data_IF_753703674883
#
_entry.id   IF_753703674883
#
_cell.length_a   1.000
_cell.length_b   1.000
_cell.length_c   1.000
_cell.angle_alpha   90.00
_cell.angle_beta   90.00
_cell.angle_gamma   90.00
#
_symmetry.space_group_name_H-M   'P 1'
#
loop_
_entity.id
_entity.type
_entity.pdbx_description
1 polymer ?
#
# COMPACT_ATOMS: atom_id res chain seq x y z
N UNK A 1 21.61 38.53 21.51
CA UNK A 1 21.16 37.54 22.67
C UNK A 1 20.67 36.57 21.78
N UNK A 2 21.32 35.24 21.53
CA UNK A 2 21.13 33.82 21.19
C UNK A 2 20.60 32.99 21.70
N UNK A 3 19.35 32.39 21.49
CA UNK A 3 18.85 31.48 22.37
C UNK A 3 19.83 30.05 22.26
N UNK A 4 19.80 29.38 23.32
CA UNK A 4 20.41 28.11 23.65
C UNK A 4 19.32 27.15 23.20
N UNK A 5 19.39 26.90 21.83
CA UNK A 5 18.66 25.75 21.37
C UNK A 5 19.13 24.26 22.20
N UNK A 6 18.75 23.75 23.62
CA UNK A 6 18.80 22.44 24.07
C UNK A 6 18.27 21.60 22.75
N UNK A 7 18.82 20.76 22.30
CA UNK A 7 19.29 19.74 21.81
C UNK A 7 18.63 18.67 22.69
N UNK A 8 17.55 18.02 23.12
CA UNK A 8 17.44 17.13 24.20
C UNK A 8 17.37 15.97 22.23
N UNK A 9 18.71 15.45 22.48
CA UNK A 9 19.03 14.10 22.03
C UNK A 9 18.41 13.40 23.19
N UNK A 10 17.02 12.57 23.48
CA UNK A 10 16.89 11.67 24.13
C UNK A 10 17.53 11.24 24.32
N UNK A 11 17.89 10.13 24.70
CA UNK A 11 18.66 8.52 24.76
C UNK A 11 17.54 7.89 24.50
N UNK A 12 17.90 7.37 23.32
CA UNK A 12 16.98 6.18 22.47
C UNK A 12 17.58 5.06 23.17
N UNK A 13 17.14 4.89 24.75
CA UNK A 13 17.43 4.21 25.23
C UNK A 13 17.09 2.45 24.46
N UNK A 14 18.40 1.85 23.63
CA UNK A 14 18.18 1.03 22.44
C UNK A 14 17.33 -0.72 22.82
N UNK A 15 16.45 -0.04 22.54
CA UNK A 15 14.82 -1.32 22.80
C UNK A 15 15.91 -2.57 22.62
N UNK A 16 15.95 -3.52 23.31
CA UNK A 16 16.28 -5.11 23.31
C UNK A 16 15.44 -5.38 22.47
N UNK A 17 16.93 -5.86 21.40
CA UNK A 17 16.01 -6.82 20.20
C UNK A 17 15.29 -7.37 20.04
N UNK A 18 13.58 -6.83 19.75
CA UNK A 18 12.68 -7.94 19.81
C UNK A 18 12.71 -9.62 19.06
N UNK A 19 13.15 -10.18 20.15
CA UNK A 19 13.49 -11.63 19.65
C UNK A 19 12.06 -12.47 19.21
N UNK A 20 11.12 -11.81 19.71
CA UNK A 20 9.73 -12.49 18.99
C UNK A 20 8.85 -11.47 18.14
N UNK A 21 8.02 -11.65 17.37
CA UNK A 21 7.37 -11.48 15.79
C UNK A 21 5.75 -11.67 17.18
N UNK A 22 4.82 -10.97 17.46
CA UNK A 22 3.87 -11.26 17.87
C UNK A 22 2.57 -11.44 16.88
N UNK A 23 1.66 -12.09 16.74
CA UNK A 23 0.73 -12.53 15.75
C UNK A 23 -0.46 -11.91 15.98
N UNK A 24 -0.92 -11.11 14.94
CA UNK A 24 -2.47 -10.30 15.00
C UNK A 24 -3.27 -11.39 15.78
N UNK A 25 -4.24 -11.41 16.51
CA UNK A 25 -6.02 -12.18 17.16
C UNK A 25 -6.74 -11.97 16.98
N UNK A 26 -7.09 -11.37 15.40
CA UNK A 26 -8.26 -11.47 14.95
C UNK A 26 -8.67 -12.71 14.56
N UNK A 27 -9.62 -13.18 14.62
CA UNK A 27 -10.44 -14.70 14.28
C UNK A 27 -10.99 -14.49 13.04
N UNK A 28 -11.44 -12.85 12.70
CA UNK A 28 -12.54 -12.37 10.90
C UNK A 28 -11.24 -12.91 10.32
N UNK A 29 -11.97 -13.75 9.11
CA UNK A 29 -11.11 -13.67 7.59
C UNK A 29 -11.20 -12.57 6.84
N UNK A 30 -12.07 -12.04 7.20
CA UNK A 30 -12.58 -11.21 6.07
C UNK A 30 -11.80 -9.47 6.57
N UNK A 31 -11.14 -9.90 7.99
CA UNK A 31 -10.19 -8.21 8.53
C UNK A 31 -9.01 -8.53 7.61
N UNK A 32 -8.79 -7.36 7.13
CA UNK A 32 -7.74 -7.31 6.13
C UNK A 32 -6.35 -7.37 6.76
N UNK A 33 -6.56 -7.89 8.32
CA UNK A 33 -4.94 -7.55 9.43
C UNK A 33 -5.13 -9.10 9.95
N UNK A 34 -5.91 -10.16 9.54
CA UNK A 34 -5.66 -11.66 9.23
C UNK A 34 -4.84 -12.27 8.97
N UNK A 35 -4.03 -13.13 9.29
CA UNK A 35 -3.23 -13.93 8.90
C UNK A 35 -3.43 -15.61 9.91
N UNK A 36 -3.70 -16.32 8.91
CA UNK A 36 -3.77 -17.46 9.28
C UNK A 36 -2.40 -18.22 9.95
N UNK A 37 -3.07 -19.36 10.37
CA UNK A 37 -1.56 -19.86 11.53
C UNK A 37 -0.56 -20.53 10.58
N UNK A 38 -0.95 -20.75 9.15
CA UNK A 38 0.09 -21.76 8.31
C UNK A 38 0.78 -20.57 7.94
N UNK A 39 -0.01 -19.36 7.13
CA UNK A 39 1.00 -18.38 6.67
C UNK A 39 1.59 -17.70 7.46
N UNK A 40 1.17 -17.40 9.03
CA UNK A 40 2.09 -16.73 9.66
C UNK A 40 3.52 -18.04 10.47
N UNK A 41 3.29 -19.38 10.59
CA UNK A 41 4.53 -20.20 10.48
C UNK A 41 5.34 -19.97 9.26
N UNK A 42 5.22 -20.02 7.53
CA UNK A 42 5.69 -19.96 7.08
C UNK A 42 6.18 -18.45 7.08
N UNK A 43 6.29 -17.35 7.27
CA UNK A 43 6.63 -16.48 7.63
C UNK A 43 7.78 -16.42 8.58
N UNK A 44 7.24 -17.30 9.77
CA UNK A 44 8.38 -17.30 10.98
C UNK A 44 9.66 -18.32 10.25
N UNK A 45 9.29 -19.41 9.45
CA UNK A 45 10.44 -20.18 9.17
C UNK A 45 11.24 -19.43 7.69
N UNK A 46 10.33 -18.68 7.06
CA UNK A 46 11.38 -17.96 6.14
C UNK A 46 11.97 -16.48 6.62
N UNK A 47 11.96 -16.24 7.69
CA UNK A 47 12.90 -15.31 8.63
C UNK A 47 14.10 -16.11 9.02
N UNK A 48 13.72 -17.45 9.69
CA UNK A 48 14.97 -18.17 10.34
C UNK A 48 15.87 -18.33 8.44
N UNK A 49 15.22 -18.55 7.62
CA UNK A 49 16.50 -18.91 6.17
C UNK A 49 17.30 -17.58 5.85
N UNK A 50 18.77 -17.96 5.41
CA UNK A 50 19.23 -16.69 5.33
C UNK A 50 18.92 -16.02 3.85
N UNK A 51 18.18 -16.55 3.08
CA UNK A 51 18.35 -16.08 1.88
C UNK A 51 16.71 -15.18 1.94
N UNK A 52 15.91 -15.16 2.49
CA UNK A 52 14.57 -14.64 2.58
C UNK A 52 14.06 -14.07 3.58
N UNK A 53 15.27 -14.23 4.93
CA UNK A 53 15.45 -13.32 5.85
C UNK A 53 14.81 -11.74 6.06
N UNK A 54 15.07 -11.40 4.98
CA UNK A 54 15.02 -9.68 4.99
C UNK A 54 13.70 -9.55 4.20
N UNK A 55 13.29 -10.19 3.96
CA UNK A 55 11.73 -9.61 2.91
C UNK A 55 11.03 -10.37 4.19
N UNK A 56 11.10 -11.79 4.46
CA UNK A 56 10.18 -12.40 5.56
C UNK A 56 10.22 -11.11 6.66
N UNK A 57 11.22 -10.87 7.34
CA UNK A 57 11.47 -9.63 8.45
C UNK A 57 10.77 -8.68 8.20
N UNK A 58 10.87 -7.53 6.78
CA UNK A 58 10.23 -6.62 6.55
C UNK A 58 8.65 -7.04 6.57
N UNK A 59 8.01 -8.17 6.30
CA UNK A 59 6.56 -8.75 5.96
C UNK A 59 5.92 -8.82 7.71
N UNK A 60 6.73 -9.36 8.51
CA UNK A 60 6.45 -9.93 9.94
C UNK A 60 6.53 -8.32 10.77
N UNK A 61 7.24 -7.42 10.65
CA UNK A 61 7.36 -6.17 11.05
C UNK A 61 6.19 -5.19 10.57
N UNK A 62 5.49 -5.42 9.80
CA UNK A 62 4.34 -4.92 8.66
C UNK A 62 3.28 -5.30 9.38
N UNK A 63 2.88 -6.35 9.58
CA UNK A 63 1.97 -7.48 9.97
C UNK A 63 1.77 -7.43 11.39
N UNK A 64 2.86 -7.23 12.26
CA UNK A 64 3.05 -6.77 13.79
C UNK A 64 2.41 -5.71 14.19
N UNK A 65 2.73 -4.87 13.24
CA UNK A 65 2.57 -2.99 13.45
C UNK A 65 1.03 -2.75 12.92
N UNK A 66 0.45 -3.41 12.07
CA UNK A 66 -0.80 -3.09 11.77
C UNK A 66 -1.95 -3.84 12.42
N UNK A 67 -1.28 -4.86 13.62
CA UNK A 67 -2.30 -5.54 14.64
C UNK A 67 -1.92 -4.84 15.45
N UNK A 68 -0.92 -3.95 16.05
CA UNK A 68 -0.41 -3.70 16.94
C UNK A 68 -1.46 -2.18 16.67
N UNK A 69 -1.62 -1.45 15.98
CA UNK A 69 -2.76 -0.30 15.34
C UNK A 69 -3.89 -0.57 15.61
N UNK A 70 -4.71 -1.99 15.03
CA UNK A 70 -6.25 -2.39 14.91
C UNK A 70 -6.25 -3.20 16.48
N UNK A 71 -5.52 -3.72 17.21
CA UNK A 71 -5.98 -4.46 17.93
C UNK A 71 -5.57 -3.58 20.05
N UNK A 72 -4.61 -2.81 19.93
CA UNK A 72 -4.24 -1.93 21.18
C UNK A 72 -4.86 -0.45 21.31
N UNK A 73 -4.57 0.29 22.16
CA UNK A 73 -4.83 1.53 22.59
C UNK A 73 -3.61 2.41 21.75
N UNK A 74 -2.58 1.97 21.23
CA UNK A 74 -1.39 2.57 20.61
C UNK A 74 -2.34 3.40 18.81
N UNK A 75 -2.94 2.36 18.71
CA UNK A 75 -4.23 3.16 17.27
C UNK A 75 -5.06 3.66 17.92
N UNK A 76 -4.99 5.20 17.29
CA UNK A 76 -6.53 5.84 17.15
C UNK A 76 -7.30 5.89 16.29
N UNK A 77 -8.64 5.51 16.30
CA UNK A 77 -9.27 5.57 15.57
C UNK A 77 -9.59 7.20 14.39
N UNK A 78 -9.36 7.69 14.24
CA UNK A 78 -9.78 8.10 12.96
C UNK A 78 -11.64 9.01 12.50
N UNK A 79 -12.04 10.09 13.35
CA UNK A 79 -13.40 10.04 13.20
C UNK A 79 -13.97 10.38 11.46
N UNK A 80 -15.25 9.98 11.50
CA UNK A 80 -15.47 9.61 9.79
C UNK A 80 -14.97 10.92 8.90
N UNK A 81 -15.37 12.31 9.09
CA UNK A 81 -14.66 13.26 8.17
C UNK A 81 -13.00 13.41 7.92
N UNK A 82 -11.95 12.38 8.49
CA UNK A 82 -10.83 12.75 8.75
C UNK A 82 -10.81 11.15 8.10
N UNK A 83 -11.34 9.98 7.60
CA UNK A 83 -11.34 8.34 7.49
C UNK A 83 -10.75 8.53 5.93
N UNK A 84 -9.31 8.35 5.76
CA UNK A 84 -8.81 8.45 4.36
C UNK A 84 -10.12 7.57 3.08
N UNK A 85 -10.21 7.58 2.22
CA UNK A 85 -10.88 7.25 1.20
C UNK A 85 -10.97 5.77 1.38
N UNK A 86 -9.24 4.85 1.12
CA UNK A 86 -9.38 3.89 0.90
C UNK A 86 -10.19 2.34 2.49
N UNK A 87 -10.35 3.48 3.77
CA UNK A 87 -11.15 2.99 4.70
C UNK A 87 -12.56 3.16 4.95
N UNK A 88 -12.89 4.01 4.29
CA UNK A 88 -14.45 4.48 4.07
C UNK A 88 -15.06 3.99 3.25
N UNK A 89 -14.06 3.67 1.98
CA UNK A 89 -14.85 2.61 1.04
C UNK A 89 -15.21 0.86 1.12
N UNK A 90 -14.45 0.92 2.09
CA UNK A 90 -13.97 -0.47 2.69
C UNK A 90 -14.82 -0.52 3.66
N UNK A 91 -15.47 0.28 4.57
CA UNK A 91 -16.64 0.01 5.29
C UNK A 91 -15.80 -0.37 6.72
N UNK A 92 -14.28 0.50 6.90
CA UNK A 92 -13.09 -0.39 8.21
C UNK A 92 -13.03 0.82 8.93
N UNK A 93 -12.72 0.60 10.21
CA UNK A 93 -12.33 1.63 11.49
C UNK A 93 -11.23 2.24 10.70
N UNK A 94 -11.07 3.53 10.49
CA UNK A 94 -9.49 3.93 9.75
C UNK A 94 -8.42 4.20 11.42
N UNK A 95 -7.30 3.40 11.44
CA UNK A 95 -6.68 4.04 12.61
C UNK A 95 -5.26 3.88 12.27
N UNK A 96 -5.13 5.05 13.01
CA UNK A 96 -3.61 5.80 12.91
C UNK A 96 -2.83 5.32 14.20
N UNK A 97 -1.32 5.85 14.08
CA UNK A 97 -0.44 5.35 15.28
C UNK A 97 -1.19 6.95 16.62
N UNK A 98 -1.13 7.08 17.49
CA UNK A 98 -0.86 8.45 18.49
C UNK A 98 -0.39 9.30 18.41
N UNK A 99 0.98 8.70 17.63
CA UNK A 99 2.18 9.48 18.14
C UNK A 99 3.03 9.62 16.47
N UNK A 100 3.32 10.72 15.99
CA UNK A 100 3.60 11.16 14.65
C UNK A 100 4.70 10.58 14.22
N UNK A 101 5.13 8.85 14.89
CA UNK A 101 5.81 8.35 14.24
C UNK A 101 5.23 7.62 12.46
N UNK A 102 4.09 7.32 12.48
CA UNK A 102 3.27 6.99 11.24
C UNK A 102 2.33 7.86 10.87
N UNK A 103 2.46 8.21 9.14
CA UNK A 103 1.26 9.22 8.87
C UNK A 103 -0.09 8.18 8.35
N UNK A 104 0.40 7.21 8.47
CA UNK A 104 -0.34 6.09 7.67
C UNK A 104 -1.01 5.45 8.55
N UNK A 105 -2.66 5.22 7.59
CA UNK A 105 -3.22 4.11 8.67
C UNK A 105 -2.82 2.56 8.60
N UNK A 106 -3.66 1.52 9.42
CA UNK A 106 -3.24 0.64 9.06
C UNK A 106 -3.66 -0.24 8.11
N UNK A 107 -4.36 0.25 7.28
CA UNK A 107 -5.05 -0.29 5.73
C UNK A 107 -4.38 0.28 5.11
N UNK A 108 -3.45 1.37 4.73
CA UNK A 108 -3.13 1.82 3.87
C UNK A 108 -1.44 1.70 3.85
N UNK A 109 -1.44 1.13 5.11
CA UNK A 109 0.00 0.72 5.38
C UNK A 109 0.33 -0.74 4.79
N UNK A 110 -0.92 -1.44 5.28
CA UNK A 110 -0.75 -2.91 4.50
C UNK A 110 -0.57 -2.77 2.93
N UNK A 111 -1.80 -2.30 2.35
CA UNK A 111 -1.41 -1.81 1.10
C UNK A 111 -0.77 -0.62 0.03
N UNK A 112 0.24 -0.03 0.71
CA UNK A 112 1.41 0.09 0.74
C UNK A 112 0.69 1.43 -0.13
N UNK A 113 -0.19 2.22 0.28
CA UNK A 113 -0.87 3.32 -0.58
C UNK A 113 -0.89 4.78 0.43
N UNK A 114 -0.67 5.78 -0.47
CA UNK A 114 -1.14 7.00 0.55
C UNK A 114 -1.95 7.45 1.65
N UNK A 115 -1.84 7.66 2.74
CA UNK A 115 -2.72 7.87 3.63
C UNK A 115 -2.65 9.21 3.81
N UNK A 116 -4.47 10.35 4.49
CA UNK A 116 -4.36 11.26 4.19
C UNK A 116 -5.49 11.64 5.38
N UNK A 117 -5.16 10.68 6.51
CA UNK A 117 -6.24 10.57 7.16
C UNK A 117 -5.08 11.05 8.56
N UNK A 118 -3.72 10.38 8.46
CA UNK A 118 -2.70 10.68 9.57
C UNK A 118 -1.86 12.22 9.57
N UNK A 119 -1.74 12.87 8.13
CA UNK A 119 -1.38 14.50 8.38
C UNK A 119 -2.85 15.19 8.78
N UNK A 120 -3.95 14.67 8.94
CA UNK A 120 -5.10 15.20 9.24
C UNK A 120 -5.26 15.20 10.74
N UNK A 121 -5.08 14.38 11.56
CA UNK A 121 -4.69 13.76 12.60
C UNK A 121 -3.79 14.61 13.74
N UNK A 122 -2.82 14.88 12.47
CA UNK A 122 -1.89 15.27 13.60
C UNK A 122 -1.92 16.46 13.66
N UNK A 123 -2.37 17.14 12.55
CA UNK A 123 -2.85 19.38 12.79
C UNK A 123 -3.42 18.78 14.02
N UNK A 124 -5.28 17.92 14.41
CA UNK A 124 -5.93 18.51 14.78
C UNK A 124 -5.36 18.52 16.30
N UNK A 125 -4.24 17.33 16.29
CA UNK A 125 -3.56 17.43 17.90
C UNK A 125 -2.67 18.53 18.07
N UNK A 126 -2.09 18.85 17.32
CA UNK A 126 -1.13 20.17 17.24
C UNK A 126 -1.89 21.85 17.59
N UNK A 127 -3.03 21.47 17.10
CA UNK A 127 -4.20 22.89 17.50
C UNK A 127 -4.95 22.17 18.33
N UNK A 128 -4.99 21.83 19.33
CA UNK A 128 -5.31 21.47 20.50
C UNK A 128 -4.73 22.19 21.57
N UNK A 129 -4.91 23.04 22.00
CA UNK A 129 -4.42 24.21 22.72
C UNK A 129 -4.24 23.04 24.06
N UNK A 130 -2.74 22.63 24.48
CA UNK A 130 -2.48 21.81 25.53
C UNK A 130 -3.41 22.37 26.40
N UNK A 131 -3.84 20.85 26.54
CA UNK A 131 -5.52 20.83 27.54
C UNK A 131 -4.78 21.45 29.24
N UNK A 132 -5.10 22.56 29.76
CA UNK A 132 -5.06 23.00 30.72
C UNK A 132 -5.92 22.28 31.85
N UNK A 133 -6.84 21.13 31.05
CA UNK A 133 -7.49 20.25 31.95
C UNK A 133 -6.67 18.88 32.30
N UNK A 134 -5.71 18.57 33.10
CA UNK A 134 -5.00 17.53 33.62
C UNK A 134 -4.96 17.84 35.24
N UNK A 135 -6.47 18.60 35.35
CA UNK A 135 -6.72 18.91 36.93
C UNK A 135 -7.89 17.67 37.34
N UNK A 136 -7.42 16.36 38.11
CA UNK A 136 -8.26 15.88 39.05
C UNK A 136 -9.96 15.71 38.54
N UNK A 137 -10.35 14.55 37.73
CA UNK A 137 -11.36 14.21 38.25
C UNK A 137 -11.54 13.12 38.83
N UNK A 138 -11.69 13.19 40.29
CA UNK A 138 -11.23 12.21 41.27
C UNK A 138 -13.29 12.59 41.53
N UNK A 139 -13.92 11.86 41.48
CA UNK A 139 -15.40 11.67 41.96
C UNK A 139 -16.44 12.40 42.09
N UNK A 140 -17.43 12.89 41.72
CA UNK A 140 -18.59 13.20 41.84
C UNK A 140 -19.62 12.50 41.03
N UNK A 141 -19.99 11.50 41.88
CA UNK A 141 -21.17 10.66 41.85
C UNK A 141 -22.51 11.52 41.93
N UNK A 142 -23.32 11.54 40.52
CA UNK A 142 -24.60 12.13 40.41
C UNK A 142 -25.37 11.56 39.25
N UNK A 143 -26.37 10.07 39.60
CA UNK A 143 -27.73 9.77 39.38
C UNK A 143 -27.87 10.80 38.03
N UNK A 144 -28.62 9.97 37.02
CA UNK A 144 -30.09 10.15 36.77
C UNK A 144 -30.66 11.12 35.46
N UNK A 145 -30.68 10.73 33.92
CA UNK A 145 -32.36 10.64 33.87
C UNK A 145 -32.11 10.14 32.06
N UNK A 146 -33.24 9.59 32.27
CA UNK A 146 -33.33 8.93 30.74
C UNK A 146 -33.84 9.32 30.02
N UNK A 147 -33.12 9.01 28.93
CA UNK A 147 -33.38 10.03 27.28
C UNK A 147 -34.40 9.14 26.09
N UNK A 148 -35.48 8.90 25.76
CA UNK A 148 -35.95 8.20 24.73
C UNK A 148 -35.35 8.16 23.57
N UNK A 149 -35.85 6.54 22.97
CA UNK A 149 -35.15 6.24 21.38
C UNK A 149 -35.97 7.08 20.44
N UNK A 150 -35.17 7.58 19.39
CA UNK A 150 -36.10 8.40 18.42
C UNK A 150 -35.66 7.74 17.27
N UNK A 151 -36.37 6.63 16.93
CA UNK A 151 -36.13 5.87 15.25
C UNK A 151 -36.92 6.85 14.18
N UNK A 152 -35.98 7.20 13.56
CA UNK A 152 -35.90 7.63 12.01
C UNK A 152 -35.59 6.75 11.07
N UNK A 153 -36.16 5.91 10.33
CA UNK A 153 -36.33 5.38 8.90
C UNK A 153 -35.74 6.76 7.99
N UNK A 154 -34.64 6.49 7.27
CA UNK A 154 -35.38 7.18 5.36
C UNK A 154 -34.45 6.27 4.77
N UNK A 155 -35.35 5.19 4.05
CA UNK A 155 -34.61 4.67 2.66
C UNK A 155 -34.37 5.88 1.72
N UNK A 156 -33.22 5.93 0.99
CA UNK A 156 -32.96 6.07 -0.74
C UNK A 156 -32.11 5.55 -1.27
N UNK A 157 -32.74 5.34 -2.40
CA UNK A 157 -32.52 4.17 -3.23
C UNK A 157 -31.71 4.59 -4.37
N UNK A 158 -31.27 3.84 -4.84
CA UNK A 158 -30.51 3.38 -6.54
C UNK A 158 -30.29 5.06 -7.39
N UNK A 159 -29.31 5.55 -7.55
CA UNK A 159 -28.76 5.82 -9.30
C UNK A 159 -27.51 5.75 -9.34
N UNK A 160 -27.47 4.49 -10.32
CA UNK A 160 -26.53 3.79 -10.94
C UNK A 160 -26.38 4.52 -12.82
N UNK A 161 -25.99 5.24 -12.82
CA UNK A 161 -25.57 5.73 -14.42
C UNK A 161 -23.98 5.85 -15.05
N UNK A 162 -23.13 5.14 -15.48
CA UNK A 162 -22.17 5.41 -15.79
C UNK A 162 -21.55 5.25 -16.62
N UNK A 163 -22.05 6.14 -18.06
CA UNK A 163 -21.60 6.20 -19.45
C UNK A 163 -20.07 6.15 -19.26
N UNK A 164 -19.41 5.31 -19.74
CA UNK A 164 -19.31 5.25 -21.51
C UNK A 164 -18.28 6.14 -21.85
N UNK A 165 -17.03 5.97 -21.63
CA UNK A 165 -16.33 7.11 -22.80
C UNK A 165 -14.61 6.01 -22.54
N UNK A 166 -14.41 5.84 -24.15
CA UNK A 166 -13.75 4.55 -24.89
C UNK A 166 -12.89 5.99 -25.25
N UNK A 167 -11.80 6.31 -24.69
CA UNK A 167 -10.54 7.28 -25.68
C UNK A 167 -9.39 6.02 -25.78
N UNK A 168 -9.49 6.14 -27.05
CA UNK A 168 -7.97 6.10 -28.40
C UNK A 168 -7.44 7.08 -28.39
N UNK A 169 -5.69 5.65 -27.57
CA UNK A 169 -4.79 6.74 -27.36
C UNK A 169 -4.35 6.19 -28.75
N UNK A 170 -3.79 7.11 -30.02
CA UNK A 170 -3.10 7.46 -31.03
C UNK A 170 -1.65 7.31 -30.47
N UNK A 171 -1.24 7.11 -31.43
CA UNK A 171 0.58 6.74 -31.32
C UNK A 171 1.70 7.63 -31.24
N UNK A 172 2.67 7.58 -30.65
CA UNK A 172 3.71 8.34 -30.51
C UNK A 172 5.07 7.98 -31.66
N UNK A 173 5.49 8.72 -32.66
CA UNK A 173 6.25 8.20 -33.62
C UNK A 173 7.67 8.27 -32.81
N UNK A 174 8.55 7.33 -33.55
CA UNK A 174 10.30 6.95 -33.36
C UNK A 174 10.69 8.11 -34.11
N UNK A 175 11.67 8.39 -32.85
CA UNK A 175 12.51 10.03 -32.79
C UNK A 175 14.18 8.60 -33.09
N UNK A 176 14.77 8.66 -34.49
CA UNK A 176 16.06 8.39 -34.50
C UNK A 176 16.88 8.73 -34.06
N UNK A 177 18.27 7.69 -34.03
CA UNK A 177 19.10 8.14 -33.04
C UNK A 177 20.08 8.71 -34.53
N UNK A 178 21.21 9.35 -34.15
CA UNK A 178 22.19 9.89 -35.06
C UNK A 178 23.62 9.84 -34.61
N UNK A 179 24.35 8.42 -35.06
CA UNK A 179 25.19 9.00 -34.91
C UNK A 179 26.36 9.94 -35.00
N UNK A 180 27.21 10.44 -33.99
CA UNK A 180 28.34 11.10 -34.70
C UNK A 180 29.46 10.13 -34.56
N UNK A 181 30.50 9.90 -34.98
CA UNK A 181 31.42 9.47 -34.75
C UNK A 181 32.80 11.04 -35.24
N UNK A 182 33.37 11.33 -33.91
CA UNK A 182 34.33 12.26 -34.44
C UNK A 182 35.71 11.60 -33.84
N UNK A 183 36.96 11.47 -35.07
CA UNK A 183 37.92 10.89 -34.79
C UNK A 183 39.29 11.96 -34.47
N UNK A 184 40.31 11.22 -34.13
CA UNK A 184 41.35 12.13 -33.86
C UNK A 184 42.01 12.82 -33.27
N UNK A 185 42.86 13.28 -32.32
CA UNK A 185 44.08 13.47 -32.44
C UNK A 185 45.34 13.19 -31.62
N UNK A 186 46.20 12.94 -32.11
CA UNK A 186 47.32 12.52 -31.00
C UNK A 186 48.01 13.51 -31.01
N UNK A 187 48.11 13.82 -29.61
CA UNK A 187 49.41 14.96 -29.21
C UNK A 187 50.31 14.37 -27.61
N UNK A 188 51.29 13.70 -28.28
CA UNK A 188 52.15 12.91 -27.17
C UNK A 188 52.88 14.40 -26.66
N UNK A 189 52.87 14.81 -25.05
CA UNK A 189 53.56 15.69 -24.56
C UNK A 189 53.38 15.74 -23.09
N UNK A 190 54.86 14.78 -23.13
CA UNK A 190 55.43 14.46 -21.68
C UNK A 190 55.15 15.64 -20.55
N UNK A 191 54.54 15.37 -19.67
CA UNK A 191 54.18 16.72 -18.37
C UNK A 191 53.83 16.34 -17.46
N UNK A 192 55.06 15.64 -16.66
CA UNK A 192 54.21 15.73 -14.86
C UNK A 192 54.00 16.23 -13.85
N UNK A 193 52.07 15.96 -13.98
CA UNK A 193 51.22 16.70 -13.83
C UNK A 193 50.79 15.91 -12.62
N UNK A 194 51.64 15.71 -11.53
CA UNK A 194 51.10 14.97 -10.17
C UNK A 194 49.22 15.47 -9.82
N UNK A 195 48.93 16.35 -10.18
CA UNK A 195 47.58 16.86 -10.01
C UNK A 195 46.41 16.56 -10.64
N UNK A 196 46.28 15.65 -12.07
CA UNK A 196 45.37 15.51 -12.96
C UNK A 196 45.08 14.07 -12.22
N UNK A 197 45.52 13.24 -11.22
CA UNK A 197 44.90 11.76 -11.35
C UNK A 197 43.87 11.85 -10.00
N UNK A 198 43.28 12.81 -9.49
CA UNK A 198 42.03 13.09 -8.65
C UNK A 198 40.80 13.18 -9.28
N UNK A 199 41.01 13.62 -10.69
CA UNK A 199 39.77 14.13 -11.84
C UNK A 199 39.39 12.70 -12.14
N UNK A 200 40.20 11.98 -12.39
CA UNK A 200 40.14 10.73 -13.57
C UNK A 200 39.56 9.81 -12.16
N UNK A 201 39.30 9.91 -10.77
CA UNK A 201 38.73 8.92 -10.14
C UNK A 201 37.11 9.33 -9.84
N UNK A 202 37.23 10.70 -9.45
CA UNK A 202 35.68 11.17 -9.15
C UNK A 202 34.70 10.93 -10.33
N UNK A 203 35.40 11.09 -12.04
CA UNK A 203 34.44 10.85 -13.17
C UNK A 203 34.34 8.89 -13.20
N UNK A 204 35.16 8.45 -12.72
CA UNK A 204 35.12 6.72 -12.73
C UNK A 204 34.15 6.38 -11.54
N UNK A 205 34.23 6.85 -10.77
CA UNK A 205 32.86 6.63 -9.58
C UNK A 205 31.80 7.47 -9.78
N UNK A 206 31.44 8.11 -10.68
CA UNK A 206 29.95 9.00 -10.90
C UNK A 206 29.92 7.75 -12.13
N UNK A 207 30.95 7.16 -12.95
CA UNK A 207 30.14 6.54 -14.22
C UNK A 207 29.61 5.26 -13.32
N UNK A 208 30.21 4.82 -12.53
CA UNK A 208 30.19 3.21 -11.49
C UNK A 208 28.69 3.74 -10.86
N UNK A 209 28.53 4.90 -10.50
CA UNK A 209 27.02 5.14 -9.77
C UNK A 209 25.87 5.50 -10.87
N UNK A 210 25.98 6.07 -12.26
CA UNK A 210 25.25 6.24 -13.39
C UNK A 210 24.97 4.55 -13.69
N UNK A 211 25.99 4.05 -14.06
CA UNK A 211 25.46 2.54 -14.59
C UNK A 211 24.53 1.83 -13.41
N UNK A 212 25.20 1.77 -12.09
CA UNK A 212 23.91 0.96 -11.27
C UNK A 212 22.71 1.59 -11.26
N UNK A 213 22.37 3.27 -11.39
CA UNK A 213 21.05 3.61 -11.74
C UNK A 213 20.53 2.94 -12.66
N UNK A 214 21.24 2.99 -13.81
CA UNK A 214 20.39 2.51 -15.12
C UNK A 214 20.14 1.05 -14.89
N UNK A 215 21.03 0.22 -14.10
CA UNK A 215 20.72 -0.86 -14.02
C UNK A 215 19.51 -1.26 -13.03
N UNK A 216 19.26 -0.29 -12.37
CA UNK A 216 18.00 -0.86 -11.31
C UNK A 216 16.70 -0.37 -12.41
N UNK A 217 17.22 0.95 -13.16
CA UNK A 217 15.58 0.85 -13.81
C UNK A 217 15.77 0.15 -14.68
N UNK A 218 16.79 -0.40 -15.46
CA UNK A 218 16.48 -1.39 -16.54
C UNK A 218 15.22 -3.01 -15.44
N UNK A 219 16.01 -2.94 -14.26
CA UNK A 219 15.43 -4.04 -13.83
C UNK A 219 13.95 -3.94 -13.24
N UNK A 220 13.86 -2.40 -12.79
CA UNK A 220 12.28 -2.50 -12.40
C UNK A 220 11.55 -2.34 -13.82
N UNK A 221 11.84 -2.21 -14.82
CA UNK A 221 11.28 -2.11 -16.61
C UNK A 221 10.78 -3.49 -16.44
N UNK A 222 12.12 -4.45 -15.85
CA UNK A 222 11.83 -5.98 -16.33
C UNK A 222 10.53 -6.52 -15.27
N UNK A 223 10.60 -5.83 -14.09
CA UNK A 223 9.41 -6.23 -13.36
C UNK A 223 8.00 -5.77 -13.77
N UNK A 224 8.15 -4.22 -14.03
CA UNK A 224 7.07 -3.83 -14.83
C UNK A 224 6.04 -4.91 -15.56
N UNK A 225 7.23 -5.08 -16.97
CA UNK A 225 6.70 -5.65 -18.44
C UNK A 225 6.20 -7.36 -17.75
N UNK A 226 7.34 -7.82 -16.70
CA UNK A 226 6.53 -8.92 -15.83
C UNK A 226 5.18 -9.09 -15.79
N UNK A 227 4.57 -8.35 -14.97
CA UNK A 227 3.75 -8.11 -14.40
C UNK A 227 2.17 -7.48 -15.23
N UNK A 228 2.51 -7.04 -16.26
CA UNK A 228 1.50 -6.83 -17.25
C UNK A 228 1.40 -7.82 -18.31
N UNK A 229 2.64 -8.94 -18.29
CA UNK A 229 2.64 -10.24 -19.02
C UNK A 229 1.45 -11.24 -18.22
N UNK A 230 1.19 -10.98 -16.79
CA UNK A 230 0.38 -12.17 -16.27
C UNK A 230 -0.60 -11.65 -15.92
N UNK A 231 -0.99 -10.27 -15.77
CA UNK A 231 -2.56 -9.35 -16.56
C UNK A 231 -2.76 -9.93 -17.42
N UNK A 232 -2.34 -9.50 -18.59
CA UNK A 232 -2.80 -9.64 -20.26
C UNK A 232 -3.05 -11.57 -20.12
N UNK A 233 -2.75 -12.45 -19.09
CA UNK A 233 -2.50 -13.91 -19.18
C UNK A 233 -3.79 -13.86 -18.71
N UNK A 234 -4.05 -13.46 -17.39
CA UNK A 234 -5.28 -13.15 -16.67
C UNK A 234 -6.11 -12.68 -17.22
N UNK A 235 -6.29 -11.82 -18.05
CA UNK A 235 -7.06 -11.60 -18.90
C UNK A 235 -8.04 -12.27 -20.34
N UNK A 236 -7.10 -13.35 -20.69
CA UNK A 236 -7.77 -13.99 -21.68
C UNK A 236 -8.35 -14.99 -20.92
N UNK A 237 -7.54 -15.81 -19.76
CA UNK A 237 -8.29 -17.05 -19.08
C UNK A 237 -9.82 -16.33 -18.78
N UNK A 238 -9.91 -15.22 -18.20
CA UNK A 238 -11.01 -14.20 -18.08
C UNK A 238 -12.29 -14.76 -19.24
N UNK A 239 -11.54 -14.10 -20.09
CA UNK A 239 -12.31 -13.92 -21.51
C UNK A 239 -13.06 -15.26 -22.13
N UNK A 240 -11.97 -16.41 -21.90
CA UNK A 240 -12.12 -17.38 -22.60
C UNK A 240 -12.66 -18.33 -21.29
N UNK A 241 -13.15 -18.02 -19.98
CA UNK A 241 -14.30 -18.17 -18.94
C UNK A 241 -15.87 -18.50 -20.00
N UNK A 242 -15.90 -16.91 -20.12
CA UNK A 242 -16.80 -16.04 -20.44
C UNK A 242 -17.78 -16.98 -21.67
N UNK A 243 -16.69 -17.24 -22.47
CA UNK A 243 -16.70 -17.55 -23.63
C UNK A 243 -17.45 -19.10 -23.57
N UNK A 244 -16.87 -20.02 -22.51
CA UNK A 244 -17.40 -21.31 -22.30
C UNK A 244 -18.84 -20.91 -21.24
N UNK A 245 -18.92 -19.84 -20.74
CA UNK A 245 -20.41 -19.92 -19.72
C UNK A 245 -21.40 -19.55 -20.83
N UNK A 246 -20.80 -18.43 -21.95
CA UNK A 246 -21.82 -18.15 -23.37
C UNK A 246 -22.34 -19.45 -23.94
N UNK A 247 -21.43 -20.44 -24.43
CA UNK A 247 -21.39 -22.05 -24.90
C UNK A 247 -22.18 -22.96 -23.92
N UNK A 248 -21.95 -22.70 -23.05
CA UNK A 248 -23.05 -23.60 -21.94
C UNK A 248 -24.42 -23.11 -22.19
N UNK A 249 -24.50 -21.55 -21.93
CA UNK A 249 -26.05 -21.49 -22.28
C UNK A 249 -26.54 -21.96 -22.93
N UNK A 250 -26.06 -21.71 -23.96
CA UNK A 250 -26.62 -21.63 -25.22
C UNK A 250 -26.80 -23.13 -26.17
N UNK A 251 -26.02 -23.90 -25.10
CA UNK A 251 -26.54 -25.56 -25.45
C UNK A 251 -27.64 -25.44 -24.35
N UNK A 252 -28.24 -24.94 -23.27
CA UNK A 252 -29.15 -25.36 -22.00
C UNK A 252 -30.08 -24.68 -23.03
N UNK A 253 -30.31 -23.67 -23.77
CA UNK A 253 -31.47 -23.08 -24.34
C UNK A 253 -31.82 -23.63 -25.27
N UNK A 254 -30.89 -24.28 -26.07
CA UNK A 254 -31.55 -25.20 -27.15
C UNK A 254 -32.37 -26.39 -26.83
N UNK A 255 -31.71 -27.06 -25.41
CA UNK A 255 -31.79 -28.66 -24.81
C UNK A 255 -33.58 -28.25 -24.17
N UNK A 256 -33.61 -27.18 -24.00
CA UNK A 256 -34.93 -26.73 -23.43
C UNK A 256 -35.88 -25.80 -24.67
N UNK A 257 -35.65 -25.60 -25.45
CA UNK A 257 -36.61 -25.47 -26.81
C UNK A 257 -36.68 -26.94 -27.39
N UNK A 258 -36.03 -27.52 -27.38
CA UNK A 258 -36.26 -29.18 -27.94
C UNK A 258 -36.82 -30.23 -26.96
N UNK A 259 -37.01 -30.11 -26.04
CA UNK A 259 -37.92 -30.56 -25.19
C UNK A 259 -39.21 -29.86 -24.86
N UNK A 260 -39.48 -28.43 -25.02
CA UNK A 260 -40.59 -28.10 -25.47
C UNK A 260 -41.33 -27.93 -26.31
N UNK A 261 -40.82 -28.52 -27.40
CA UNK A 261 -41.30 -28.98 -29.00
C UNK A 261 -41.49 -30.10 -29.07
N UNK A 262 -41.42 -31.12 -27.91
CA UNK A 262 -41.37 -32.57 -27.99
C UNK A 262 -42.76 -32.53 -27.20
N UNK A 263 -43.05 -31.74 -25.97
CA UNK A 263 -44.38 -31.72 -25.37
C UNK A 263 -45.37 -30.84 -26.27
N UNK A 264 -44.93 -29.84 -27.14
CA UNK A 264 -45.94 -29.68 -28.15
C UNK A 264 -46.68 -30.66 -28.98
N UNK A 265 -45.22 -31.10 -29.81
CA UNK A 265 -45.79 -32.13 -30.43
C UNK A 265 -46.66 -33.38 -29.72
N UNK A 266 -46.76 -33.61 -28.63
CA UNK A 266 -47.70 -35.03 -28.36
C UNK A 266 -48.99 -34.27 -27.94
N UNK A 267 -49.35 -32.78 -27.68
CA UNK A 267 -50.64 -32.79 -27.62
C UNK A 267 -51.47 -32.77 -29.02
#
# INVERSE_FOLDING_TARGET
>A
MADPRHSISGNTAAKPPRTQFRRPRSKDRDDFWHISQADWAALLEANAAPATRSAARKKLRLIEHVAELMETDVGITVPDFAMCELCRTAGVACRVARGATSMACAKCMKHKKPCEAGPVMQRGQQEQPPSMFSTSWRALDSSSAEIPLNDQHSDVNAGMENAGEERMLQGSPERSVTDKREAGSDTSLLGSSTHSRSNDLEEEHSARRLKRQRQREEDLANEEIEVLKLEAKAARLAMEADVFAAQSEARLMRAVYERRKSIERRR
#
